data_IF_719523592981
#
_entry.id   IF_719523592981
#
_cell.length_a   1.000
_cell.length_b   1.000
_cell.length_c   1.000
_cell.angle_alpha   90.00
_cell.angle_beta   90.00
_cell.angle_gamma   90.00
#
_symmetry.space_group_name_H-M   'P 1'
#
loop_
_entity.id
_entity.type
_entity.pdbx_description
1 polymer ?
#
# COMPACT_ATOMS: atom_id res chain seq x y z
N UNK A 1 -8.76 5.70 17.99
CA UNK A 1 -7.89 6.47 18.60
C UNK A 1 -7.48 7.19 17.06
N UNK A 2 -6.56 6.53 16.07
CA UNK A 2 -6.11 7.08 14.98
C UNK A 2 -7.47 7.20 13.71
N UNK A 3 -8.35 6.13 13.84
CA UNK A 3 -9.54 6.54 12.67
C UNK A 3 -10.29 7.84 13.29
N UNK A 4 -10.40 7.91 14.63
CA UNK A 4 -11.00 9.46 15.01
C UNK A 4 -10.17 10.59 14.65
N UNK A 5 -8.76 10.65 14.47
CA UNK A 5 -7.68 11.29 14.34
C UNK A 5 -7.89 11.65 12.78
N UNK A 6 -8.09 10.55 12.07
CA UNK A 6 -7.73 10.46 10.49
C UNK A 6 -9.43 11.32 9.90
N UNK A 7 -10.32 10.86 10.49
CA UNK A 7 -11.79 11.13 9.79
C UNK A 7 -12.40 12.39 10.59
N UNK A 8 -11.61 12.99 11.42
CA UNK A 8 -11.76 14.53 11.99
C UNK A 8 -11.88 15.50 11.26
N UNK A 9 -11.00 15.23 9.99
CA UNK A 9 -10.58 16.25 9.20
C UNK A 9 -11.14 15.91 7.83
N UNK A 10 -12.40 14.97 7.93
CA UNK A 10 -13.47 14.73 6.77
C UNK A 10 -14.58 15.49 7.05
N UNK A 11 -14.92 15.42 5.42
CA UNK A 11 -15.94 16.50 4.86
C UNK A 11 -17.22 15.65 5.17
N UNK A 12 -17.49 14.31 5.56
CA UNK A 12 -18.78 13.30 5.95
C UNK A 12 -18.66 13.45 7.43
N UNK A 13 -18.07 14.18 8.35
CA UNK A 13 -18.50 14.01 9.46
C UNK A 13 -18.31 15.56 10.34
N UNK A 14 -19.73 15.73 10.45
CA UNK A 14 -20.32 17.09 11.22
C UNK A 14 -19.88 16.97 12.62
N UNK A 15 -19.65 16.06 13.26
CA UNK A 15 -19.13 15.68 14.14
C UNK A 15 -18.31 14.92 15.01
N UNK A 16 -17.85 14.60 15.54
CA UNK A 16 -16.53 14.02 16.71
C UNK A 16 -17.33 12.55 16.42
N UNK A 17 -16.62 11.74 15.82
CA UNK A 17 -17.01 10.15 15.94
C UNK A 17 -17.00 9.44 17.24
N UNK A 18 -15.91 10.04 18.39
CA UNK A 18 -15.94 9.89 19.91
C UNK A 18 -16.98 10.42 20.67
N UNK A 19 -17.76 11.13 20.35
CA UNK A 19 -18.80 11.83 20.92
C UNK A 19 -19.84 11.14 21.14
N UNK A 20 -20.23 11.14 22.62
CA UNK A 20 -22.11 9.97 23.00
C UNK A 20 -22.47 11.15 22.53
N UNK A 21 -23.54 10.65 21.40
CA UNK A 21 -25.10 11.29 21.76
C UNK A 21 -25.50 12.12 23.12
N UNK A 22 -25.97 13.30 22.83
CA UNK A 22 -26.43 13.93 23.81
C UNK A 22 -27.79 13.96 24.01
N UNK A 23 -28.56 13.37 23.31
CA UNK A 23 -30.13 13.08 23.22
C UNK A 23 -30.36 12.07 23.15
N UNK A 24 -31.26 11.46 23.15
CA UNK A 24 -32.05 10.71 23.22
C UNK A 24 -32.89 10.64 21.75
N UNK A 25 -32.61 9.10 21.62
CA UNK A 25 -33.16 8.57 19.55
C UNK A 25 -34.65 8.98 19.59
N UNK A 26 -35.05 9.85 18.89
CA UNK A 26 -36.18 10.19 18.38
C UNK A 26 -36.66 9.07 17.22
N UNK A 27 -37.78 8.29 17.30
CA UNK A 27 -37.89 7.19 16.10
C UNK A 27 -38.51 7.68 15.56
N UNK A 28 -39.62 8.91 15.35
CA UNK A 28 -39.77 9.75 14.17
C UNK A 28 -38.55 10.87 13.55
N UNK A 29 -37.69 10.74 13.72
CA UNK A 29 -36.61 11.04 13.35
C UNK A 29 -35.82 10.18 12.51
N UNK A 30 -35.92 9.06 13.03
CA UNK A 30 -34.81 8.00 12.98
C UNK A 30 -35.64 6.96 11.75
N UNK A 31 -37.16 7.08 11.51
CA UNK A 31 -37.85 6.25 10.73
C UNK A 31 -37.74 7.62 9.32
N UNK A 32 -37.78 9.17 9.88
CA UNK A 32 -37.85 9.84 8.41
C UNK A 32 -36.04 9.78 8.16
N UNK A 33 -35.27 9.63 8.53
CA UNK A 33 -34.20 9.00 8.04
C UNK A 33 -34.15 7.82 7.14
N UNK A 34 -34.46 6.77 7.49
CA UNK A 34 -34.51 5.77 7.08
C UNK A 34 -35.09 5.24 5.91
N UNK A 35 -36.61 6.50 5.95
CA UNK A 35 -37.40 6.36 4.90
C UNK A 35 -36.56 7.10 3.36
N UNK A 36 -35.79 7.70 3.70
CA UNK A 36 -34.78 9.11 3.04
C UNK A 36 -33.52 8.31 1.85
N UNK A 37 -32.78 8.21 2.74
CA UNK A 37 -31.87 7.11 2.70
C UNK A 37 -31.71 6.07 2.25
N UNK A 38 -32.26 5.18 2.55
CA UNK A 38 -32.59 3.39 2.06
C UNK A 38 -33.51 2.96 1.27
N UNK A 39 -33.63 3.93 0.03
CA UNK A 39 -34.37 3.72 -1.24
C UNK A 39 -33.75 2.65 -1.87
N UNK A 40 -34.61 2.16 -3.01
CA UNK A 40 -33.62 0.87 -3.87
C UNK A 40 -32.54 1.56 -5.26
N UNK A 41 -32.93 2.84 -5.21
CA UNK A 41 -31.97 3.24 -6.51
C UNK A 41 -30.44 3.05 -5.63
N UNK A 42 -30.34 3.34 -4.37
CA UNK A 42 -28.60 3.74 -3.37
C UNK A 42 -28.72 2.05 -3.03
N UNK A 43 -29.27 0.85 -3.17
CA UNK A 43 -28.63 -0.31 -2.72
C UNK A 43 -28.33 -1.14 -3.91
N UNK A 44 -27.29 -1.89 -3.42
CA UNK A 44 -26.84 -3.03 -4.12
C UNK A 44 -26.73 -4.32 -3.47
N UNK A 45 -27.45 -5.43 -3.73
CA UNK A 45 -27.39 -6.66 -3.66
C UNK A 45 -26.64 -7.64 -4.21
N UNK A 46 -26.25 -8.41 -3.65
CA UNK A 46 -24.89 -9.22 -3.72
C UNK A 46 -25.26 -10.76 -3.45
N UNK A 47 -25.49 -11.53 -3.94
CA UNK A 47 -25.74 -13.03 -3.97
C UNK A 47 -24.20 -13.65 -4.28
N UNK A 48 -23.82 -14.50 -3.53
CA UNK A 48 -22.81 -15.63 -3.73
C UNK A 48 -23.08 -16.53 -3.35
N UNK A 49 -23.30 -18.21 -3.76
CA UNK A 49 -23.04 -19.52 -3.39
C UNK A 49 -23.53 -20.34 -5.05
N UNK A 50 -23.97 -21.37 -4.35
CA UNK A 50 -24.50 -22.65 -5.22
C UNK A 50 -25.56 -22.28 -5.96
N UNK A 51 -26.14 -21.05 -6.25
CA UNK A 51 -26.90 -20.74 -6.73
C UNK A 51 -27.41 -20.64 -8.37
N UNK A 52 -28.95 -21.17 -8.71
CA UNK A 52 -28.96 -20.74 -10.28
C UNK A 52 -29.56 -19.24 -10.76
N UNK A 53 -28.66 -18.47 -11.26
CA UNK A 53 -28.62 -17.11 -11.61
C UNK A 53 -29.84 -16.82 -11.77
N UNK A 54 -30.50 -17.54 -12.91
CA UNK A 54 -31.67 -17.39 -13.43
C UNK A 54 -33.10 -17.55 -12.39
N UNK A 55 -33.25 -18.31 -11.51
CA UNK A 55 -33.91 -18.70 -10.27
C UNK A 55 -33.91 -17.40 -9.60
N UNK A 56 -32.43 -17.01 -9.25
CA UNK A 56 -32.77 -16.18 -8.19
C UNK A 56 -32.97 -14.64 -8.74
N UNK A 57 -32.58 -14.48 -9.87
CA UNK A 57 -32.87 -13.28 -10.83
C UNK A 57 -34.59 -12.68 -10.59
N UNK A 58 -35.23 -14.04 -11.00
CA UNK A 58 -36.15 -14.21 -11.14
C UNK A 58 -37.30 -13.84 -9.17
N UNK A 59 -36.64 -14.58 -8.64
CA UNK A 59 -37.05 -14.11 -6.87
C UNK A 59 -36.64 -13.02 -6.61
N UNK A 60 -35.32 -12.40 -6.95
CA UNK A 60 -35.18 -11.07 -6.39
C UNK A 60 -35.91 -9.93 -6.95
N UNK A 61 -36.41 -9.99 -8.48
CA UNK A 61 -37.12 -9.25 -9.53
C UNK A 61 -38.86 -9.75 -8.58
N UNK A 62 -39.08 -10.54 -8.27
CA UNK A 62 -40.43 -10.60 -6.97
C UNK A 62 -40.45 -9.81 -5.61
N UNK A 63 -39.11 -10.15 -5.24
CA UNK A 63 -39.21 -9.95 -3.95
C UNK A 63 -39.35 -7.90 -3.91
N UNK A 64 -38.14 -7.80 -4.62
CA UNK A 64 -37.91 -6.32 -4.62
C UNK A 64 -38.54 -5.20 -5.40
N UNK A 65 -39.45 -5.52 -6.64
CA UNK A 65 -40.29 -4.46 -7.66
C UNK A 65 -41.16 -3.86 -7.12
N UNK A 66 -41.76 -4.48 -5.60
CA UNK A 66 -42.64 -3.33 -5.28
C UNK A 66 -42.12 -2.24 -4.34
N UNK A 67 -41.17 -2.33 -4.14
CA UNK A 67 -40.35 -1.39 -3.26
C UNK A 67 -40.71 0.29 -4.67
N UNK A 68 -40.11 0.91 -3.54
CA UNK A 68 -40.46 2.41 -3.98
C UNK A 68 -39.95 3.53 -3.82
N UNK A 69 -39.34 4.86 -4.22
CA UNK A 69 -38.82 5.72 -3.45
C UNK A 69 -37.58 5.65 -4.46
N UNK A 70 -36.75 6.88 -4.12
CA UNK A 70 -35.43 7.69 -4.74
C UNK A 70 -35.13 8.31 -3.99
N UNK A 71 -33.85 8.39 -3.70
CA UNK A 71 -32.92 9.35 -3.16
C UNK A 71 -33.37 10.82 -3.58
N UNK A 72 -33.29 11.92 -2.84
CA UNK A 72 -33.66 13.03 -2.97
C UNK A 72 -32.42 13.73 -4.11
N UNK A 73 -31.02 13.34 -3.43
CA UNK A 73 -29.70 13.40 -3.90
C UNK A 73 -28.93 12.68 -3.69
N UNK A 74 -27.86 11.90 -4.57
CA UNK A 74 -26.58 11.17 -4.54
C UNK A 74 -26.19 11.25 -3.02
N UNK A 75 -25.42 10.34 -2.20
CA UNK A 75 -24.87 9.92 -1.29
C UNK A 75 -23.45 11.07 -1.64
N UNK A 76 -23.05 11.87 -0.89
CA UNK A 76 -21.79 12.50 -0.60
C UNK A 76 -20.64 11.39 -0.47
N UNK A 77 -19.88 11.86 -1.45
CA UNK A 77 -18.32 10.76 -1.19
C UNK A 77 -17.46 10.94 -0.38
N UNK A 78 -17.48 10.62 0.68
CA UNK A 78 -16.13 10.62 1.78
C UNK A 78 -14.98 11.17 0.90
N UNK A 79 -14.25 11.99 1.58
CA UNK A 79 -12.92 12.32 0.87
C UNK A 79 -11.97 12.19 2.17
N UNK A 80 -10.92 12.04 2.22
CA UNK A 80 -9.96 11.85 3.48
C UNK A 80 -8.76 13.10 3.37
N UNK A 81 -8.82 14.21 4.15
CA UNK A 81 -7.51 14.94 3.34
C UNK A 81 -6.17 13.79 3.59
N UNK A 82 -5.10 14.13 2.82
CA UNK A 82 -3.70 13.86 2.98
C UNK A 82 -3.32 13.95 4.50
N UNK A 83 -2.49 13.22 4.77
CA UNK A 83 -1.73 13.31 5.95
C UNK A 83 -0.65 14.11 5.70
N UNK A 84 -0.48 15.07 6.87
CA UNK A 84 0.35 15.85 6.99
C UNK A 84 1.61 15.19 7.02
N UNK A 85 2.76 16.06 6.41
CA UNK A 85 4.43 15.31 6.41
C UNK A 85 5.04 15.45 7.75
N UNK A 86 4.21 16.42 8.97
CA UNK A 86 4.70 16.61 9.74
C UNK A 86 4.63 15.09 10.97
N UNK A 87 5.25 14.72 11.69
CA UNK A 87 5.05 14.10 12.91
C UNK A 87 3.81 14.03 14.18
N UNK A 88 3.10 13.30 14.18
CA UNK A 88 1.92 12.72 14.65
C UNK A 88 1.88 12.06 15.87
N UNK A 89 2.30 12.94 17.28
CA UNK A 89 1.60 12.05 18.85
C UNK A 89 0.26 12.17 19.18
N UNK A 90 -0.14 10.89 19.42
CA UNK A 90 -1.51 10.28 20.14
C UNK A 90 -1.22 9.40 21.25
N UNK A 91 -2.27 9.88 22.23
CA UNK A 91 -2.18 9.23 23.12
C UNK A 91 -3.89 7.97 23.13
N UNK A 92 -3.20 7.24 23.59
CA UNK A 92 -4.28 6.06 24.00
C UNK A 92 -3.97 5.25 24.92
N UNK A 93 -5.22 5.08 25.85
CA UNK A 93 -4.99 4.30 27.09
C UNK A 93 -5.13 3.13 27.23
N UNK A 94 -5.36 2.44 25.90
CA UNK A 94 -6.13 1.03 25.98
C UNK A 94 -4.19 0.13 25.21
N UNK A 95 -3.06 1.25 25.04
CA UNK A 95 -2.04 0.50 24.69
C UNK A 95 -0.85 0.44 26.10
N UNK A 96 -0.22 -0.85 25.42
CA UNK A 96 0.60 -1.01 26.78
C UNK A 96 2.18 -0.68 26.29
N UNK A 97 2.41 -0.15 25.05
CA UNK A 97 3.65 0.18 25.33
C UNK A 97 3.85 0.97 23.67
N UNK A 98 4.65 1.43 23.38
CA UNK A 98 4.34 2.85 22.59
C UNK A 98 4.57 2.02 21.11
N UNK A 99 3.47 2.68 20.11
CA UNK A 99 3.38 1.95 18.43
C UNK A 99 3.77 2.91 17.75
N UNK A 100 5.06 3.14 16.67
CA UNK A 100 5.16 3.83 15.75
C UNK A 100 5.05 3.53 14.44
N UNK A 101 4.32 3.83 13.88
CA UNK A 101 3.86 4.01 12.31
C UNK A 101 4.67 4.51 11.52
N UNK A 102 4.77 4.20 10.63
CA UNK A 102 5.70 4.84 8.94
C UNK A 102 4.29 4.74 8.22
N UNK A 103 4.02 5.72 8.18
CA UNK A 103 2.79 5.95 7.13
C UNK A 103 2.83 6.39 6.07
N UNK A 104 2.86 5.61 4.62
CA UNK A 104 2.58 6.42 3.41
C UNK A 104 1.09 5.96 3.04
N UNK A 105 0.81 7.59 2.91
CA UNK A 105 -0.91 7.86 2.46
C UNK A 105 -1.23 8.50 0.91
N UNK A 106 -1.47 8.18 -0.03
CA UNK A 106 -1.35 8.42 -1.16
C UNK A 106 -3.31 7.87 -2.25
N UNK A 107 -3.09 9.07 -3.24
CA UNK A 107 -4.81 9.00 -3.68
C UNK A 107 -4.62 7.64 -4.18
N UNK A 108 -5.74 7.03 -3.73
CA UNK A 108 -6.24 5.55 -4.24
C UNK A 108 -6.91 5.72 -5.65
N UNK A 109 -6.22 5.06 -6.90
CA UNK A 109 -7.12 5.31 -8.54
C UNK A 109 -7.91 3.67 -8.54
N UNK A 110 -9.05 4.00 -9.29
CA UNK A 110 -9.54 2.64 -9.46
C UNK A 110 -8.85 1.25 -10.55
N UNK A 111 -8.45 0.33 -10.10
CA UNK A 111 -8.16 -0.20 -11.05
C UNK A 111 -9.63 -0.88 -11.74
N UNK A 112 -9.38 -0.97 -13.31
CA UNK A 112 -10.36 -1.00 -14.13
C UNK A 112 -9.84 -2.07 -15.23
N UNK A 113 -8.77 -1.89 -15.60
CA UNK A 113 -7.99 -2.86 -16.41
C UNK A 113 -6.80 -3.64 -16.39
N UNK A 114 -6.32 -4.31 -16.65
CA UNK A 114 -5.23 -5.35 -17.24
C UNK A 114 -3.87 -4.59 -16.68
N UNK A 115 -3.46 -3.56 -17.57
CA UNK A 115 -2.11 -2.86 -16.92
C UNK A 115 -1.94 -2.35 -15.73
N UNK A 116 -3.38 -1.53 -14.77
CA UNK A 116 -3.39 -0.73 -13.65
C UNK A 116 -3.51 -2.01 -12.41
N UNK A 117 -4.18 -3.13 -12.56
CA UNK A 117 -3.98 -4.49 -11.96
C UNK A 117 -2.38 -5.10 -12.00
N UNK A 118 -2.02 -4.91 -13.13
CA UNK A 118 -0.38 -5.56 -13.01
C UNK A 118 0.27 -4.51 -12.27
N UNK A 119 0.30 -3.39 -12.56
CA UNK A 119 1.19 -1.82 -11.45
C UNK A 119 0.81 -1.94 -10.12
N UNK A 120 -0.68 -2.31 -9.44
CA UNK A 120 -0.59 -2.56 -8.45
C UNK A 120 -0.09 -3.54 -7.74
N UNK A 121 -0.33 -4.89 -8.59
CA UNK A 121 0.46 -6.24 -8.11
C UNK A 121 2.45 -5.84 -7.63
N UNK A 122 2.86 -5.53 -8.95
CA UNK A 122 3.72 -5.00 -8.77
C UNK A 122 4.34 -3.91 -7.29
N UNK A 123 3.71 -2.86 -6.87
CA UNK A 123 3.71 -2.04 -6.00
C UNK A 123 3.21 -2.68 -4.67
N UNK A 124 2.12 -3.76 -4.60
CA UNK A 124 1.93 -4.51 -3.31
C UNK A 124 2.88 -5.51 -3.53
N UNK A 125 3.41 -6.25 -4.21
CA UNK A 125 4.97 -7.28 -4.16
C UNK A 125 6.05 -6.65 -3.31
N UNK A 126 5.98 -5.35 -4.27
CA UNK A 126 7.33 -4.75 -3.07
C UNK A 126 6.89 -3.93 -2.11
N UNK A 127 5.70 -4.16 -1.57
CA UNK A 127 5.39 -3.71 -0.50
C UNK A 127 5.96 -4.52 1.04
N UNK A 128 5.49 -6.03 0.42
CA UNK A 128 5.45 -7.38 0.99
C UNK A 128 6.76 -7.65 1.35
N UNK A 129 7.58 -7.24 0.01
CA UNK A 129 9.11 -7.73 -0.01
C UNK A 129 10.01 -6.94 0.75
N UNK A 130 9.61 -5.73 1.26
CA UNK A 130 10.24 -4.55 2.15
C UNK A 130 9.99 -5.08 3.30
N UNK A 131 8.64 -5.88 3.71
CA UNK A 131 8.26 -5.81 4.89
C UNK A 131 8.92 -7.28 5.52
N UNK A 132 8.71 -8.41 4.57
CA UNK A 132 9.50 -9.50 5.08
C UNK A 132 11.41 -9.11 5.10
N UNK A 133 11.87 -8.42 4.43
CA UNK A 133 13.04 -8.18 4.61
C UNK A 133 13.35 -7.58 5.77
N UNK A 134 12.26 -6.60 6.51
CA UNK A 134 12.61 -5.75 7.60
C UNK A 134 12.55 -6.50 8.45
N UNK A 135 11.09 -7.96 8.90
CA UNK A 135 10.91 -8.54 9.79
C UNK A 135 12.09 -9.64 10.37
N UNK A 136 12.72 -9.89 8.64
CA UNK A 136 13.81 -11.09 8.68
C UNK A 136 15.30 -10.43 9.72
N UNK A 137 15.72 -8.98 9.05
CA UNK A 137 16.69 -8.53 9.49
C UNK A 137 16.29 -8.20 11.02
N UNK A 138 15.51 -7.96 11.32
CA UNK A 138 15.15 -7.22 13.07
C UNK A 138 14.96 -8.89 13.64
N UNK A 139 14.37 -10.04 13.32
CA UNK A 139 14.74 -11.25 14.26
C UNK A 139 16.28 -11.71 13.89
N UNK A 140 16.82 -11.69 13.41
CA UNK A 140 18.25 -11.94 12.68
C UNK A 140 19.42 -11.13 13.97
N UNK A 141 18.85 -9.64 14.35
CA UNK A 141 19.38 -9.00 15.31
C UNK A 141 18.61 -9.22 16.37
N UNK A 142 19.79 -9.02 17.62
CA UNK A 142 19.24 -9.24 18.80
C UNK A 142 18.61 -8.04 19.42
N UNK A 143 17.44 -7.40 18.54
CA UNK A 143 16.39 -6.70 18.88
C UNK A 143 15.65 -7.02 19.47
N UNK A 144 15.59 -6.96 21.33
CA UNK A 144 14.94 -7.52 21.97
C UNK A 144 13.39 -6.60 22.15
N UNK A 145 12.07 -7.04 22.02
CA UNK A 145 10.93 -6.62 22.45
C UNK A 145 10.18 -5.80 21.27
N UNK A 146 10.93 -5.74 19.70
CA UNK A 146 10.37 -4.94 19.21
C UNK A 146 9.37 -5.92 18.11
N UNK A 147 8.20 -5.59 18.11
CA UNK A 147 7.74 -6.46 16.79
C UNK A 147 6.38 -5.19 15.50
N UNK A 148 6.67 -5.77 14.72
CA UNK A 148 6.88 -5.41 13.59
C UNK A 148 5.77 -5.93 12.84
N UNK A 149 4.62 -4.89 12.05
CA UNK A 149 3.79 -5.10 11.36
C UNK A 149 3.36 -4.58 10.43
N UNK A 150 2.40 -4.91 9.38
CA UNK A 150 2.47 -4.38 8.34
C UNK A 150 0.71 -4.19 7.81
N UNK A 151 0.34 -3.30 7.32
CA UNK A 151 -1.26 -2.62 7.39
C UNK A 151 -1.32 -2.12 5.87
N UNK A 152 -2.17 -2.58 5.51
CA UNK A 152 -2.50 -1.17 4.00
C UNK A 152 -4.56 -1.74 4.16
N UNK A 153 -4.64 0.20 4.12
CA UNK A 153 -5.76 0.24 3.69
C UNK A 153 -6.46 1.40 2.60
N UNK A 154 -7.56 0.57 2.04
CA UNK A 154 -7.76 2.15 1.19
C UNK A 154 -9.59 2.06 1.74
N UNK A 155 -9.36 3.59 1.92
CA UNK A 155 -10.94 4.40 2.67
C UNK A 155 -11.03 5.65 1.71
N UNK A 156 -11.84 5.58 1.66
CA UNK A 156 -12.44 7.16 1.04
C UNK A 156 -11.18 7.51 -0.42
N UNK A 157 -11.11 7.32 -0.91
CA UNK A 157 -10.29 7.36 -1.74
C UNK A 157 -8.67 7.51 -1.77
N UNK A 158 -8.40 7.18 -0.48
CA UNK A 158 -6.58 7.01 -0.23
C UNK A 158 -6.55 5.61 0.31
N UNK A 159 -4.85 5.19 -0.36
CA UNK A 159 -4.70 4.73 0.27
C UNK A 159 -3.21 4.41 1.16
N UNK A 160 -3.86 3.86 2.42
CA UNK A 160 -2.75 3.93 3.37
C UNK A 160 -2.14 2.53 3.52
N UNK A 161 -0.98 3.06 3.60
CA UNK A 161 0.08 1.30 3.97
C UNK A 161 0.98 2.09 5.12
N UNK A 162 1.51 0.97 6.32
CA UNK A 162 1.92 1.53 7.43
C UNK A 162 2.82 0.35 7.73
N UNK A 163 3.99 0.56 7.83
CA UNK A 163 4.58 -0.21 8.98
C UNK A 163 4.82 -0.16 10.17
N UNK A 164 4.38 -0.57 11.20
CA UNK A 164 3.97 -0.05 12.32
C UNK A 164 4.66 -1.20 13.27
N UNK A 165 5.69 -0.28 14.34
CA UNK A 165 6.16 -0.97 15.36
C UNK A 165 5.69 -0.58 16.76
N UNK A 166 5.83 -1.92 17.18
CA UNK A 166 5.14 -1.77 18.77
C UNK A 166 6.85 -1.76 19.45
N UNK A 167 6.81 -1.20 20.65
CA UNK A 167 8.49 -1.23 21.09
C UNK A 167 8.05 -0.22 22.70
N UNK A 168 9.06 -0.95 22.96
CA UNK A 168 9.09 -0.23 24.90
C UNK A 168 9.70 1.18 24.76
N UNK A 169 9.51 2.60 25.03
CA UNK A 169 9.55 3.53 24.86
C UNK A 169 11.36 4.15 24.99
N UNK A 170 11.95 3.65 25.85
CA UNK A 170 13.50 3.04 25.88
C UNK A 170 14.35 2.90 24.33
N UNK A 171 13.91 1.79 23.90
CA UNK A 171 14.38 1.25 22.74
C UNK A 171 13.88 1.76 21.76
N UNK A 172 12.47 2.83 22.06
CA UNK A 172 11.85 3.19 20.52
C UNK A 172 12.94 3.44 19.43
N UNK A 173 13.25 5.12 19.42
CA UNK A 173 14.82 5.27 18.89
C UNK A 173 15.91 4.58 18.09
N UNK A 174 16.13 3.17 19.11
CA UNK A 174 17.00 2.45 18.31
C UNK A 174 16.46 1.66 17.52
N UNK A 175 15.25 1.19 17.56
CA UNK A 175 14.63 0.14 16.96
C UNK A 175 14.11 1.19 15.55
N UNK A 176 13.84 2.02 15.78
CA UNK A 176 13.63 3.37 14.86
C UNK A 176 15.19 3.20 13.69
N UNK A 177 15.96 3.14 14.46
CA UNK A 177 17.42 3.74 13.14
C UNK A 177 17.48 2.35 13.05
N UNK A 178 17.36 0.97 13.40
CA UNK A 178 18.10 -0.07 12.75
C UNK A 178 16.81 -0.49 11.81
N UNK A 179 15.75 -0.13 11.66
CA UNK A 179 14.39 -0.37 10.69
C UNK A 179 15.01 0.70 9.45
N UNK A 180 15.07 2.13 9.72
CA UNK A 180 15.87 2.73 9.04
C UNK A 180 17.08 2.67 8.15
N UNK A 181 17.83 1.96 8.55
CA UNK A 181 19.45 1.56 8.09
C UNK A 181 18.79 0.30 6.88
N UNK A 182 18.19 -0.32 7.72
CA UNK A 182 17.41 -1.22 6.63
C UNK A 182 17.04 -0.88 5.69
N UNK A 183 15.84 -0.41 5.63
CA UNK A 183 15.27 0.51 4.72
C UNK A 183 16.57 0.93 3.39
N UNK A 184 17.14 1.69 4.02
CA UNK A 184 18.24 2.53 3.04
C UNK A 184 19.00 1.41 2.81
N UNK A 185 19.63 0.39 3.16
CA UNK A 185 20.35 -0.26 2.53
C UNK A 185 19.58 -1.40 1.22
N UNK A 186 18.30 -1.51 1.11
CA UNK A 186 17.65 -1.79 0.30
C UNK A 186 16.96 -1.12 -0.67
N UNK A 187 17.11 0.01 -0.48
CA UNK A 187 16.84 0.99 -1.43
C UNK A 187 17.99 1.39 -2.21
N UNK A 188 19.16 1.44 -1.84
CA UNK A 188 20.41 1.62 -2.01
C UNK A 188 21.14 0.28 -3.51
N UNK A 189 20.92 -0.70 -2.43
CA UNK A 189 21.37 -2.25 -3.30
C UNK A 189 20.16 -2.78 -3.86
N UNK A 190 19.03 -2.94 -3.06
CA UNK A 190 17.94 -3.52 -3.65
C UNK A 190 17.85 -4.61 -2.99
N UNK A 191 17.05 -5.85 -3.38
CA UNK A 191 16.80 -6.70 -2.49
C UNK A 191 17.71 -7.94 -2.65
N UNK A 192 18.10 -8.32 -1.45
CA UNK A 192 18.74 -9.45 -1.74
C UNK A 192 18.25 -10.68 -2.54
N UNK A 193 19.56 -11.21 -4.16
CA UNK A 193 18.45 -12.45 -4.80
C UNK A 193 17.78 -13.16 -4.00
N UNK A 194 18.07 -14.22 -3.08
CA UNK A 194 17.85 -14.85 -2.46
C UNK A 194 16.67 -14.76 -1.88
N UNK A 195 15.91 -13.65 -1.32
CA UNK A 195 14.95 -12.83 -0.91
C UNK A 195 13.89 -13.20 -1.92
N UNK A 196 14.55 -12.10 -3.35
CA UNK A 196 13.76 -12.34 -4.45
C UNK A 196 13.15 -13.89 -4.87
N UNK A 197 14.19 -14.39 -4.41
CA UNK A 197 13.70 -15.73 -5.42
C UNK A 197 12.57 -16.71 -4.19
N UNK A 198 13.07 -16.56 -3.20
CA UNK A 198 11.98 -17.19 -2.50
C UNK A 198 10.26 -16.44 -2.10
N UNK A 199 10.60 -15.06 -2.43
CA UNK A 199 9.00 -14.45 -2.82
C UNK A 199 8.49 -14.85 -4.10
N UNK A 200 9.18 -14.76 -5.00
CA UNK A 200 8.51 -15.89 -5.72
C UNK A 200 8.29 -16.49 -6.00
N UNK A 201 8.97 -17.71 -5.61
CA UNK A 201 8.35 -19.16 -5.25
C UNK A 201 6.90 -19.55 -4.40
N UNK A 202 7.12 -18.08 -3.42
CA UNK A 202 6.26 -18.07 -2.48
C UNK A 202 5.27 -18.21 -3.11
N UNK A 203 4.91 -16.81 -3.75
CA UNK A 203 3.87 -16.25 -4.48
C UNK A 203 3.31 -17.32 -5.15
N UNK A 204 4.01 -18.11 -6.53
CA UNK A 204 3.60 -18.98 -7.26
C UNK A 204 3.09 -20.20 -6.64
N UNK A 205 3.53 -20.56 -5.76
CA UNK A 205 2.98 -21.83 -4.49
C UNK A 205 1.47 -21.58 -4.32
N UNK A 206 1.57 -20.05 -3.77
CA UNK A 206 0.16 -19.65 -3.38
C UNK A 206 -0.62 -19.27 -4.37
N UNK A 207 -0.20 -19.60 -5.69
CA UNK A 207 -1.37 -18.88 -6.76
C UNK A 207 -1.24 -20.76 -7.27
N UNK A 208 -0.85 -21.57 -7.39
CA UNK A 208 -1.37 -22.96 -7.08
C UNK A 208 -2.03 -23.22 -6.82
N UNK A 209 -1.97 -23.38 -5.03
CA UNK A 209 -2.58 -23.50 -4.10
C UNK A 209 -4.17 -22.96 -3.96
N UNK A 210 -4.66 -21.76 -3.92
CA UNK A 210 -5.60 -20.83 -4.22
C UNK A 210 -6.17 -21.71 -5.45
N UNK A 211 -6.16 -21.75 -6.62
CA UNK A 211 -6.70 -22.64 -8.03
C UNK A 211 -7.01 -24.14 -7.47
N UNK A 212 -6.06 -25.21 -7.02
CA UNK A 212 -6.33 -26.33 -6.04
C UNK A 212 -7.97 -26.24 -5.28
N UNK A 213 -7.87 -25.49 -4.67
CA UNK A 213 -8.81 -25.16 -3.36
C UNK A 213 -9.76 -24.26 -3.85
N UNK A 214 -9.99 -23.24 -5.21
CA UNK A 214 -10.97 -22.55 -5.13
C UNK A 214 -12.43 -23.32 -5.32
N UNK A 215 -12.63 -24.11 -6.02
CA UNK A 215 -13.80 -25.25 -5.84
C UNK A 215 -14.47 -25.26 -4.25
N UNK A 216 -13.65 -25.37 -3.38
CA UNK A 216 -13.92 -25.16 -1.84
C UNK A 216 -14.28 -23.97 -1.02
N UNK A 217 -13.76 -22.90 -1.62
CA UNK A 217 -13.31 -21.72 -0.95
C UNK A 217 -15.13 -21.42 -0.46
N UNK A 218 -15.21 -20.93 0.97
CA UNK A 218 -16.39 -20.47 2.09
C UNK A 218 -17.54 -19.43 1.20
N UNK A 219 -18.45 -19.30 0.82
CA UNK A 219 -19.55 -18.47 0.50
C UNK A 219 -18.76 -17.17 1.26
N UNK A 220 -18.60 -17.32 2.22
CA UNK A 220 -18.18 -16.32 3.54
C UNK A 220 -16.87 -15.65 2.83
N UNK A 221 -15.65 -16.02 2.93
CA UNK A 221 -15.05 -15.73 1.85
C UNK A 221 -14.69 -14.96 0.57
N UNK A 222 -15.65 -15.70 -0.35
CA UNK A 222 -15.91 -14.85 -1.63
C UNK A 222 -16.73 -14.03 -1.61
N UNK A 223 -17.94 -13.85 -0.47
CA UNK A 223 -18.16 -12.46 -0.47
C UNK A 223 -18.10 -11.50 0.34
N UNK A 224 -16.97 -11.38 1.09
CA UNK A 224 -15.98 -10.88 1.85
C UNK A 224 -15.20 -10.47 0.68
N UNK A 225 -14.66 -10.92 -0.80
CA UNK A 225 -13.86 -10.99 -1.31
C UNK A 225 -14.72 -9.42 -2.47
N UNK A 226 -15.61 -10.06 -3.14
CA UNK A 226 -16.36 -9.45 -3.73
C UNK A 226 -16.90 -8.04 -3.20
N UNK A 227 -17.25 -7.75 -1.82
CA UNK A 227 -17.40 -6.84 -1.21
C UNK A 227 -16.56 -5.33 -1.34
N UNK A 228 -15.10 -6.33 -0.74
CA UNK A 228 -13.86 -5.21 -1.01
C UNK A 228 -13.49 -4.96 -2.00
N UNK A 229 -13.32 -5.53 -3.20
CA UNK A 229 -13.53 -4.88 -4.91
C UNK A 229 -14.26 -4.17 -4.81
N UNK A 230 -15.83 -4.19 -4.71
CA UNK A 230 -16.53 -3.81 -4.74
C UNK A 230 -16.63 -2.39 -4.52
N UNK A 231 -16.16 -1.79 -2.73
CA UNK A 231 -15.99 -0.77 -1.93
C UNK A 231 -14.07 -0.02 -1.78
N UNK A 232 -13.05 -1.09 -3.25
CA UNK A 232 -12.22 -0.13 -3.62
C UNK A 232 -12.20 -0.23 -4.93
N UNK A 233 -13.47 -0.08 -5.60
CA UNK A 233 -13.54 0.20 -7.14
C UNK A 233 -12.03 -0.33 -8.04
N UNK A 234 -12.37 -2.23 -7.59
CA UNK A 234 -11.09 -2.62 -8.19
C UNK A 234 -12.52 -3.60 -8.94
N UNK A 235 -11.96 -3.97 -10.63
CA UNK A 235 -12.55 -4.58 -10.79
C UNK A 235 -12.37 -6.29 -10.82
N UNK A 236 -13.83 -6.89 -10.61
CA UNK A 236 -13.99 -8.44 -10.73
C UNK A 236 -13.47 -9.05 -11.71
N UNK A 237 -12.54 -10.13 -12.10
CA UNK A 237 -12.15 -11.08 -12.98
C UNK A 237 -12.20 -12.55 -12.88
N UNK A 238 -12.55 -13.18 -13.63
CA UNK A 238 -12.55 -14.54 -13.18
C UNK A 238 -11.40 -15.11 -12.67
N UNK A 239 -11.45 -16.51 -11.96
CA UNK A 239 -10.52 -17.35 -11.30
C UNK A 239 -10.00 -17.55 -12.49
N UNK A 240 -9.86 -17.87 -13.60
CA UNK A 240 -9.25 -18.48 -14.73
C UNK A 240 -8.65 -17.34 -15.28
N UNK A 241 -9.04 -16.21 -15.36
CA UNK A 241 -8.42 -15.44 -15.45
C UNK A 241 -7.41 -14.41 -15.15
N UNK A 242 -8.13 -14.59 -13.43
CA UNK A 242 -7.01 -14.13 -12.62
C UNK A 242 -5.71 -14.75 -12.41
N UNK A 243 -5.64 -16.19 -13.14
CA UNK A 243 -4.81 -17.62 -12.40
C UNK A 243 -3.82 -16.96 -13.59
N UNK A 244 -4.34 -17.10 -15.31
CA UNK A 244 -2.98 -16.63 -16.27
C UNK A 244 -2.84 -15.58 -15.95
N UNK A 245 -3.50 -14.11 -15.63
CA UNK A 245 -2.62 -12.93 -15.56
C UNK A 245 -1.62 -12.88 -14.50
N UNK A 246 -1.78 -13.63 -13.43
CA UNK A 246 -0.93 -13.61 -12.25
C UNK A 246 -0.17 -14.28 -12.31
N UNK A 247 0.15 -15.38 -13.09
CA UNK A 247 1.03 -16.60 -13.74
C UNK A 247 1.68 -15.79 -14.73
N UNK A 248 1.22 -14.93 -15.32
CA UNK A 248 2.40 -14.46 -16.31
C UNK A 248 2.86 -13.30 -15.79
N UNK A 249 2.25 -12.30 -14.81
CA UNK A 249 2.97 -11.64 -14.10
C UNK A 249 4.11 -11.44 -13.29
N UNK A 250 3.84 -13.03 -12.50
CA UNK A 250 4.97 -14.06 -11.30
C UNK A 250 5.82 -14.10 -12.39
N UNK A 251 5.72 -14.72 -13.74
CA UNK A 251 6.44 -15.26 -14.73
C UNK A 251 7.75 -14.44 -15.09
N UNK A 252 6.98 -13.17 -15.29
CA UNK A 252 7.54 -12.25 -16.10
C UNK A 252 8.73 -10.53 -14.84
N UNK A 253 8.17 -10.61 -13.87
CA UNK A 253 8.92 -9.87 -13.15
C UNK A 253 10.20 -10.03 -12.83
N UNK A 254 11.00 -9.00 -12.78
CA UNK A 254 12.67 -9.08 -13.00
C UNK A 254 12.87 -8.47 -11.25
N UNK A 255 13.95 -9.01 -10.58
CA UNK A 255 14.47 -8.52 -9.84
C UNK A 255 14.57 -6.94 -9.91
N UNK A 256 15.16 -6.51 -10.86
CA UNK A 256 15.53 -5.12 -11.39
C UNK A 256 14.25 -4.25 -11.26
N UNK A 257 13.51 -4.72 -11.49
CA UNK A 257 11.96 -3.99 -12.12
C UNK A 257 11.57 -3.68 -10.42
N UNK A 258 11.48 -5.03 -9.55
CA UNK A 258 10.60 -4.48 -7.91
C UNK A 258 11.79 -4.34 -7.22
N UNK A 259 13.07 -3.98 -7.85
CA UNK A 259 14.00 -3.17 -6.74
C UNK A 259 13.90 -1.56 -7.36
N UNK A 260 13.40 -1.06 -8.68
CA UNK A 260 12.81 0.10 -8.93
C UNK A 260 11.57 0.41 -8.27
N UNK A 261 10.79 -0.49 -8.31
CA UNK A 261 9.52 -0.40 -7.17
C UNK A 261 9.69 0.39 -5.59
N UNK A 262 10.51 -0.64 -5.27
CA UNK A 262 10.89 -0.81 -3.73
C UNK A 262 11.96 0.94 -3.44
N UNK A 263 12.78 1.58 -4.54
CA UNK A 263 13.26 2.71 -4.54
C UNK A 263 12.58 3.71 -4.58
N UNK A 264 11.09 3.63 -5.40
CA UNK A 264 10.33 4.63 -5.62
C UNK A 264 9.59 4.83 -4.72
N UNK A 265 9.26 3.73 -3.47
CA UNK A 265 8.83 3.62 -2.33
C UNK A 265 9.59 4.39 -1.18
N UNK A 266 10.49 3.90 -1.40
CA UNK A 266 11.17 4.09 -0.21
C UNK A 266 11.73 6.26 -0.24
N UNK A 267 11.69 6.25 -1.45
CA UNK A 267 12.32 7.96 -1.86
C UNK A 267 10.85 8.82 -1.43
N UNK A 268 9.51 8.20 -1.28
CA UNK A 268 8.45 8.71 -1.25
C UNK A 268 8.31 9.43 0.37
N UNK A 269 7.52 10.84 0.07
CA UNK A 269 7.54 11.02 1.74
C UNK A 269 6.66 10.17 2.83
N UNK A 270 6.75 10.42 4.01
CA UNK A 270 6.27 9.85 4.77
C UNK A 270 5.40 10.06 6.06
N UNK A 271 4.17 10.19 6.37
CA UNK A 271 4.07 10.62 7.68
C UNK A 271 4.44 9.83 9.10
N UNK A 272 5.21 9.96 9.85
CA UNK A 272 5.16 9.28 11.47
C UNK A 272 4.41 9.23 12.29
N UNK A 273 3.49 8.74 12.49
CA UNK A 273 2.50 8.42 13.60
C UNK A 273 3.42 7.71 14.97
N UNK A 274 2.96 8.27 15.84
CA UNK A 274 3.76 7.55 17.54
C UNK A 274 2.37 7.81 18.39
N UNK A 275 1.60 6.56 18.54
CA UNK A 275 0.94 6.84 19.58
C UNK A 275 1.27 5.82 21.00
N UNK A 276 1.18 6.73 21.91
CA UNK A 276 1.63 6.31 23.37
C UNK A 276 0.90 6.16 24.24
N UNK A 277 0.78 5.27 25.48
CA UNK A 277 0.22 4.70 26.54
C UNK A 277 -0.43 6.04 27.11
N UNK A 278 -1.66 6.11 28.29
CA UNK A 278 -1.40 6.66 28.64
C UNK A 278 -0.59 7.34 30.21
N UNK A 279 -0.32 8.52 30.59
CA UNK A 279 0.54 8.35 31.23
C UNK A 279 1.91 8.48 31.18
N UNK A 280 2.61 8.00 30.28
CA UNK A 280 3.39 7.95 29.76
C UNK A 280 4.17 9.73 29.06
N UNK A 281 5.39 9.96 29.99
CA UNK A 281 5.44 11.28 29.26
C UNK A 281 5.89 11.52 27.57
N UNK A 282 5.49 12.67 27.15
CA UNK A 282 5.42 12.85 25.61
C UNK A 282 6.87 13.04 25.56
N UNK A 283 6.98 11.55 24.61
CA UNK A 283 8.07 11.54 23.47
C UNK A 283 8.20 12.56 22.28
N UNK A 284 9.20 13.71 22.28
CA UNK A 284 9.73 14.13 20.92
C UNK A 284 9.59 13.47 19.92
N UNK A 285 8.68 13.36 18.93
CA UNK A 285 8.25 12.68 17.60
C UNK A 285 9.58 12.94 16.34
N UNK A 286 9.35 14.67 16.82
CA UNK A 286 10.24 15.52 16.16
C UNK A 286 11.79 15.04 15.88
N UNK A 287 12.36 14.53 16.98
CA UNK A 287 13.64 14.01 17.55
C UNK A 287 13.70 12.66 16.42
N UNK A 288 12.67 11.85 16.15
CA UNK A 288 11.97 10.79 15.97
C UNK A 288 12.53 10.90 14.04
N UNK A 289 11.88 11.99 13.71
CA UNK A 289 11.59 12.31 12.20
C UNK A 289 13.31 13.01 12.07
N UNK A 290 13.91 13.40 12.77
CA UNK A 290 15.10 14.16 12.33
C UNK A 290 15.86 13.26 12.10
N UNK A 291 15.85 11.89 13.17
CA UNK A 291 16.97 10.57 13.09
C UNK A 291 16.67 10.06 11.91
N UNK A 292 15.14 9.79 11.51
CA UNK A 292 14.64 8.89 10.69
C UNK A 292 15.09 9.98 9.23
N UNK A 293 15.06 10.48 9.31
CA UNK A 293 15.65 11.65 7.58
C UNK A 293 16.68 11.71 7.62
N UNK A 294 17.78 11.86 8.47
CA UNK A 294 19.25 11.62 8.55
C UNK A 294 19.54 10.25 7.70
N UNK A 295 18.73 9.18 8.65
CA UNK A 295 19.09 7.53 8.05
C UNK A 295 18.75 7.43 6.21
N UNK A 296 17.88 8.23 6.11
CA UNK A 296 17.21 7.62 4.99
C UNK A 296 17.77 8.98 3.93
N UNK A 297 18.42 9.67 4.48
CA UNK A 297 19.00 10.82 3.21
C UNK A 297 19.90 10.18 2.14
N UNK A 298 19.29 10.36 0.65
CA UNK A 298 19.94 9.74 -0.75
C UNK A 298 21.59 10.31 -0.44
N UNK A 299 22.45 9.36 -0.91
CA UNK A 299 23.51 10.24 -0.37
C UNK A 299 23.55 11.00 -1.61
N UNK A 300 24.35 11.96 -1.88
CA UNK A 300 25.10 12.54 -2.72
C UNK A 300 25.25 11.68 -4.25
N UNK A 301 25.02 11.57 -5.23
CA UNK A 301 25.76 11.24 -6.34
C UNK A 301 27.21 11.31 -6.41
N UNK A 302 28.22 10.49 -6.48
CA UNK A 302 29.09 10.48 -6.21
C UNK A 302 29.66 11.44 -7.67
N UNK A 303 30.65 12.85 -7.16
CA UNK A 303 30.92 13.45 -8.46
C UNK A 303 31.64 12.29 -9.64
N UNK A 304 31.36 12.70 -10.62
CA UNK A 304 31.32 11.96 -11.53
C UNK A 304 33.21 11.93 -11.44
N UNK A 305 33.76 10.72 -11.58
CA UNK A 305 35.11 10.75 -11.99
C UNK A 305 35.66 11.54 -13.02
N UNK A 306 36.04 12.58 -13.23
CA UNK A 306 37.12 13.54 -14.40
C UNK A 306 37.31 11.93 -14.82
N UNK A 307 36.93 11.98 -16.03
CA UNK A 307 37.33 11.73 -17.23
C UNK A 307 38.72 11.79 -17.20
N UNK A 308 39.65 10.73 -17.48
CA UNK A 308 40.96 11.08 -17.28
C UNK A 308 40.65 12.02 -19.13
N UNK A 309 41.36 13.32 -18.50
CA UNK A 309 41.36 13.78 -19.94
C UNK A 309 42.19 12.99 -21.37
N UNK A 310 41.41 12.81 -22.55
CA UNK A 310 42.08 11.73 -23.35
C UNK A 310 43.27 12.69 -24.03
N UNK A 311 44.95 12.38 -23.62
CA UNK A 311 46.07 12.93 -24.18
C UNK A 311 45.14 12.99 -25.84
N UNK A 312 45.45 14.15 -26.19
CA UNK A 312 45.21 13.98 -27.64
C UNK A 312 46.61 13.87 -28.45
N UNK A 313 46.18 12.75 -29.28
CA UNK A 313 47.37 12.32 -30.03
C UNK A 313 48.47 13.27 -30.79
N UNK A 314 49.17 13.57 -30.54
CA UNK A 314 50.55 15.01 -31.12
C UNK A 314 50.99 14.07 -32.53
N UNK A 315 50.09 14.78 -33.42
CA UNK A 315 49.94 14.88 -34.76
C UNK A 315 51.67 15.06 -34.83
N UNK A 316 52.87 14.27 -34.65
CA UNK A 316 53.75 14.19 -35.39
C UNK A 316 53.52 13.93 -37.14
N UNK A 317 53.67 14.77 -37.87
CA UNK A 317 53.57 14.77 -39.06
C UNK A 317 55.09 14.58 -39.92
N UNK A 318 55.12 13.24 -40.65
CA UNK A 318 56.05 13.35 -41.54
C UNK A 318 55.85 13.01 -42.69
N UNK A 319 55.78 13.85 -43.47
CA UNK A 319 55.78 14.03 -45.11
C UNK A 319 56.93 12.92 -45.79
N UNK A 320 56.39 12.22 -46.50
CA UNK A 320 57.27 11.49 -47.53
C UNK A 320 56.18 11.07 -48.81
N UNK A 321 56.51 11.81 -49.68
CA UNK A 321 56.21 11.35 -50.96
C UNK A 321 56.25 10.19 -51.69
N UNK A 322 56.06 9.35 -52.11
CA UNK A 322 56.53 9.07 -53.41
C UNK A 322 55.68 7.80 -54.17
N UNK A 323 54.44 8.85 -55.50
CA UNK A 323 54.39 8.04 -56.64
C UNK A 323 55.32 7.01 -57.13
N UNK A 324 55.46 5.73 -58.40
CA UNK A 324 54.19 6.22 -59.44
C UNK A 324 54.12 4.98 -60.29
N UNK A 325 53.19 4.78 -60.67
CA UNK A 325 52.83 4.15 -62.59
C UNK A 325 52.09 3.06 -62.02
N UNK A 326 51.01 3.43 -63.02
CA UNK A 326 50.29 2.19 -63.98
C UNK A 326 51.36 1.50 -64.89
N UNK A 327 51.36 0.47 -65.85
CA UNK A 327 50.32 0.31 -66.60
C UNK A 327 49.52 -1.36 -66.63
N UNK A 328 48.50 -1.04 -67.47
CA UNK A 328 47.82 -2.06 -67.99
C UNK A 328 48.09 -3.51 -68.49
N UNK A 329 47.25 -4.14 -68.50
CA UNK A 329 46.22 -5.33 -69.57
C UNK A 329 45.21 -5.50 -68.85
#
# INVERSE_FOLDING_TARGET
MWWRYRLKGSTMLAHDPGEQPRAPVDIAQLNAFYQQWYTPDGMTLYVVGNVDSRSMAEQINKAFSPLQGKRVAPAALPTLSPLPHQPINLVNGGMMQDRLSLVWDTPWQPIRDSQNLQRYWQSDLAREALFWHVQRALADSKAQNVQVGFDCRVLYQRAQCAINMDSPNASLAQNLNQVARELATVRDKGLPQEEFDALMAQKLLELNKLFATYARTDTDILMGQRLRSQQNSVVDIAPEQYQKLRQAFLSELTRDQLNQELRQQLTQELTMVLIQPQGEPETNVRMLQDSWDKVMKVPDAPAAAATPDEAKPENNGSASATDPAQPSS
#
